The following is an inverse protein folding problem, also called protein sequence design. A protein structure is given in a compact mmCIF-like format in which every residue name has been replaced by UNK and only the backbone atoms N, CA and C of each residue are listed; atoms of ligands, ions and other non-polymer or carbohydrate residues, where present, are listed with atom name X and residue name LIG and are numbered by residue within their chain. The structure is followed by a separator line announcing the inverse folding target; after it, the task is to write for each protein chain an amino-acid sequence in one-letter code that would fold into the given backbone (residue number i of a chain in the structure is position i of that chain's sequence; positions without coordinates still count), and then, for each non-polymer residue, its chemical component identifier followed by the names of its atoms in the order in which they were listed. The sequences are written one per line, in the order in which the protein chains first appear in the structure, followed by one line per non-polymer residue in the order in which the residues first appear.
data_IF_881729256281
#
_entry.id   IF_881729256281
#
_cell.length_a   1.000
_cell.length_b   1.000
_cell.length_c   1.000
_cell.angle_alpha   90.00
_cell.angle_beta   90.00
_cell.angle_gamma   90.00
#
_symmetry.space_group_name_H-M   'P 1'
#
loop_
_entity.id
_entity.type
_entity.pdbx_description
1 polymer ?
#
# COMPACT_ATOMS: atom_id res chain seq x y z
N UNK A 1 2.14 -8.36 4.67
CA UNK A 1 3.15 -9.54 4.67
C UNK A 1 2.57 -10.85 3.96
N UNK A 2 3.20 -11.24 3.14
CA UNK A 2 2.86 -12.78 2.37
C UNK A 2 3.69 -13.83 3.44
N UNK A 3 3.34 -14.77 3.51
CA UNK A 3 3.96 -15.93 3.93
C UNK A 3 4.51 -17.16 2.73
N UNK A 4 5.47 -16.84 2.21
CA UNK A 4 6.13 -18.31 1.32
C UNK A 4 5.44 -19.39 1.33
N UNK A 5 5.59 -20.40 0.52
CA UNK A 5 4.89 -21.76 0.29
C UNK A 5 6.49 -21.91 1.80
N UNK A 6 5.03 -22.95 2.10
CA UNK A 6 5.80 -23.85 3.23
C UNK A 6 6.86 -24.93 2.94
N UNK A 7 8.53 -24.91 3.53
CA UNK A 7 9.53 -25.70 2.66
C UNK A 7 9.48 -27.65 3.73
N UNK A 8 10.29 -28.11 3.25
CA UNK A 8 10.60 -29.26 3.89
C UNK A 8 11.04 -29.31 5.37
N UNK A 9 11.78 -28.05 5.90
CA UNK A 9 11.68 -28.37 6.86
C UNK A 9 9.96 -27.50 7.94
N UNK A 10 9.43 -27.42 7.05
CA UNK A 10 7.56 -27.05 8.11
C UNK A 10 8.08 -25.12 8.04
N UNK A 11 8.94 -24.15 8.17
CA UNK A 11 8.98 -23.23 7.78
C UNK A 11 8.75 -22.47 6.46
N UNK A 12 8.16 -21.57 6.17
CA UNK A 12 8.41 -20.59 5.10
C UNK A 12 9.65 -20.78 3.89
N UNK A 13 9.69 -20.88 2.53
CA UNK A 13 10.74 -21.29 1.95
C UNK A 13 11.24 -19.28 2.01
N UNK A 14 12.49 -19.16 1.90
CA UNK A 14 13.12 -17.59 2.11
C UNK A 14 13.53 -17.34 0.56
N UNK A 15 13.00 -15.78 0.48
CA UNK A 15 12.95 -15.45 -1.03
C UNK A 15 14.61 -15.26 -1.53
N UNK A 16 15.62 -15.36 -0.52
CA UNK A 16 16.99 -15.31 -1.20
C UNK A 16 17.73 -16.17 0.14
N UNK A 17 18.75 -16.80 -0.68
CA UNK A 17 19.69 -16.96 0.21
C UNK A 17 21.02 -16.19 0.77
N UNK A 18 21.02 -16.32 2.25
CA UNK A 18 21.08 -15.22 3.60
C UNK A 18 22.69 -15.39 3.01
N UNK A 19 23.29 -15.82 2.60
CA UNK A 19 24.86 -16.45 2.14
C UNK A 19 25.80 -15.71 0.85
N UNK A 20 24.52 -16.21 0.15
CA UNK A 20 24.81 -15.81 -1.48
C UNK A 20 24.37 -14.61 -2.08
N UNK A 21 23.33 -14.88 -1.36
CA UNK A 21 22.22 -13.51 -2.39
C UNK A 21 21.82 -14.04 -3.27
N UNK A 22 21.67 -15.17 -3.98
CA UNK A 22 21.12 -15.95 -5.00
C UNK A 22 19.68 -15.78 -4.25
N UNK A 23 18.83 -15.51 -5.15
CA UNK A 23 17.27 -15.18 -5.34
C UNK A 23 16.59 -16.15 -5.91
N UNK A 24 15.43 -16.74 -5.03
CA UNK A 24 14.38 -17.87 -5.45
C UNK A 24 13.43 -17.47 -6.26
N UNK A 25 12.98 -17.44 -7.45
CA UNK A 25 12.28 -16.87 -8.08
C UNK A 25 11.17 -18.01 -8.31
N UNK A 26 11.32 -18.75 -7.91
CA UNK A 26 9.73 -19.28 -7.62
C UNK A 26 9.04 -18.89 -6.14
N UNK A 27 10.14 -18.89 -5.09
CA UNK A 27 9.20 -17.79 -3.97
C UNK A 27 8.76 -16.77 -4.51
N UNK A 28 9.68 -15.70 -5.33
CA UNK A 28 9.12 -14.58 -5.62
C UNK A 28 7.77 -14.72 -6.25
N UNK A 29 7.50 -15.32 -7.38
CA UNK A 29 6.81 -15.58 -8.26
C UNK A 29 5.06 -15.98 -7.47
N UNK A 30 5.39 -16.99 -6.66
CA UNK A 30 4.21 -17.69 -5.62
C UNK A 30 3.74 -15.95 -4.86
N UNK A 31 4.61 -14.93 -4.47
CA UNK A 31 4.12 -13.59 -3.96
C UNK A 31 2.95 -12.80 -5.20
N UNK A 32 2.98 -12.92 -6.18
CA UNK A 32 2.90 -12.31 -7.19
C UNK A 32 1.00 -12.34 -6.82
N UNK A 33 0.04 -13.10 -6.92
CA UNK A 33 -1.29 -13.07 -6.34
C UNK A 33 -1.40 -12.16 -5.27
N UNK A 34 -0.61 -11.36 -4.72
CA UNK A 34 -1.32 -10.79 -3.51
C UNK A 34 0.01 -9.38 -3.85
N UNK A 35 0.27 -9.41 -4.78
CA UNK A 35 1.01 -8.32 -5.43
C UNK A 35 0.14 -7.18 -5.81
N UNK A 36 -0.34 -5.83 -4.56
CA UNK A 36 -1.39 -5.38 -5.12
C UNK A 36 -1.36 -4.58 -6.39
N UNK A 37 0.06 -3.91 -6.52
CA UNK A 37 -0.16 -3.19 -8.09
C UNK A 37 -0.17 -4.05 -9.38
N UNK A 38 0.22 -5.52 -9.08
CA UNK A 38 -0.17 -6.39 -10.18
C UNK A 38 -1.86 -6.71 -9.90
N UNK A 39 -2.27 -6.85 -8.87
CA UNK A 39 -4.15 -7.04 -8.99
C UNK A 39 -4.95 -6.07 -9.56
N UNK A 40 -4.20 -4.67 -9.43
CA UNK A 40 -4.74 -3.45 -10.18
C UNK A 40 -4.66 -3.42 -11.36
N UNK A 41 -3.19 -3.31 -12.19
CA UNK A 41 -2.96 -3.57 -13.63
C UNK A 41 -3.79 -4.60 -14.47
N UNK A 42 -3.96 -5.90 -13.46
CA UNK A 42 -4.48 -7.07 -14.24
C UNK A 42 -6.09 -7.02 -14.43
N UNK A 43 -6.89 -5.85 -13.29
CA UNK A 43 -8.50 -5.55 -13.24
C UNK A 43 -8.64 -4.43 -13.52
N UNK A 44 -8.22 -3.61 -14.38
CA UNK A 44 -8.16 -2.50 -13.78
C UNK A 44 -9.56 -1.79 -14.37
N UNK A 45 -10.06 -2.08 -15.31
CA UNK A 45 -11.08 -2.38 -15.51
C UNK A 45 -12.54 -2.33 -14.83
N UNK A 46 -12.21 -3.51 -13.92
CA UNK A 46 -13.22 -3.78 -13.41
C UNK A 46 -13.27 -2.72 -12.03
N UNK A 47 -11.97 -2.86 -11.23
CA UNK A 47 -12.01 -2.28 -10.64
C UNK A 47 -11.52 -0.75 -10.13
N UNK A 48 -10.97 0.07 -11.11
CA UNK A 48 -11.22 1.60 -11.45
C UNK A 48 -12.33 2.14 -10.81
N UNK A 49 -13.58 1.82 -11.58
CA UNK A 49 -14.95 2.48 -11.25
C UNK A 49 -15.31 2.51 -9.73
N UNK A 50 -14.54 0.94 -9.38
CA UNK A 50 -15.42 1.13 -7.58
C UNK A 50 -14.13 1.72 -6.66
N UNK A 51 -13.11 2.30 -7.24
CA UNK A 51 -11.87 2.55 -6.81
C UNK A 51 -11.51 4.36 -6.97
N UNK A 52 -12.27 5.11 -7.48
CA UNK A 52 -12.43 6.23 -7.90
C UNK A 52 -12.57 7.16 -6.52
N UNK A 53 -11.55 7.95 -5.96
CA UNK A 53 -11.97 8.95 -5.27
C UNK A 53 -11.79 8.16 -3.61
N UNK A 54 -11.34 7.03 -3.80
CA UNK A 54 -10.92 6.25 -2.23
C UNK A 54 -9.63 5.99 -2.31
N UNK A 55 -9.12 5.96 -2.73
CA UNK A 55 -6.99 5.25 -2.64
C UNK A 55 -6.52 6.65 -2.25
N UNK A 56 -5.72 6.61 -0.67
CA UNK A 56 -5.06 7.60 -0.32
C UNK A 56 -3.93 6.87 0.59
N UNK A 57 -2.44 6.82 -0.14
CA UNK A 57 -1.48 5.94 -0.03
C UNK A 57 -0.37 7.30 0.59
N UNK A 58 0.31 6.69 1.23
CA UNK A 58 1.39 7.82 2.17
C UNK A 58 2.30 6.81 2.32
N UNK A 59 3.47 7.31 2.24
CA UNK A 59 5.24 6.18 1.95
C UNK A 59 5.95 7.45 2.64
N UNK A 60 7.26 6.82 3.60
CA UNK A 60 8.59 7.31 3.60
C UNK A 60 9.25 7.13 2.47
N UNK A 61 9.97 7.68 2.39
CA UNK A 61 11.23 7.73 1.30
C UNK A 61 12.24 7.21 1.96
N UNK A 62 12.41 6.72 3.65
CA UNK A 62 13.42 5.95 3.73
C UNK A 62 12.91 5.13 4.96
N UNK A 63 11.35 4.26 4.42
CA UNK A 63 11.08 3.50 5.45
C UNK A 63 11.83 2.72 5.78
N UNK A 64 12.03 1.84 7.28
CA UNK A 64 13.36 1.08 7.71
C UNK A 64 13.18 -0.19 7.30
N UNK A 65 11.71 -0.80 6.68
CA UNK A 65 11.32 -2.47 5.89
C UNK A 65 11.78 -1.91 4.29
N UNK A 66 11.80 -1.16 3.81
CA UNK A 66 12.57 -1.17 3.21
C UNK A 66 11.41 -1.05 1.48
N UNK A 67 9.53 -0.59 2.15
CA UNK A 67 8.58 -1.11 1.84
C UNK A 67 8.74 0.39 0.28
N UNK A 68 9.48 1.20 0.18
CA UNK A 68 9.34 2.87 -0.47
C UNK A 68 9.12 2.41 -1.77
N UNK A 69 10.40 1.29 -2.71
CA UNK A 69 10.63 1.10 -4.16
C UNK A 69 9.24 0.13 -3.93
N UNK A 70 8.17 -0.84 -3.46
CA UNK A 70 7.16 -0.73 -4.06
C UNK A 70 5.86 -0.51 -4.00
N UNK A 71 6.30 0.93 -3.22
CA UNK A 71 4.69 2.01 -3.45
C UNK A 71 5.52 2.66 -4.30
N UNK A 72 6.39 3.32 -4.64
CA UNK A 72 6.74 3.92 -5.81
C UNK A 72 6.29 3.38 -7.02
N UNK A 73 7.01 1.72 -7.45
CA UNK A 73 5.72 1.51 -8.70
C UNK A 73 4.75 0.80 -8.40
N UNK A 74 4.04 1.02 -7.16
CA UNK A 74 2.36 1.26 -7.14
C UNK A 74 2.32 2.39 -7.94
N UNK A 75 2.22 3.86 -6.95
CA UNK A 75 2.46 5.27 -7.74
C UNK A 75 2.30 5.02 -9.25
N UNK A 76 3.63 4.66 -9.82
CA UNK A 76 3.91 4.66 -11.18
C UNK A 76 2.74 3.80 -12.05
N UNK A 77 2.05 2.71 -11.64
CA UNK A 77 1.02 1.88 -11.95
C UNK A 77 -0.24 2.67 -12.28
N UNK A 78 -0.81 3.29 -10.97
CA UNK A 78 -1.95 4.00 -10.84
C UNK A 78 -1.79 4.88 -11.65
N UNK A 79 -0.79 6.04 -11.88
CA UNK A 79 -0.97 7.28 -12.87
C UNK A 79 -0.97 6.76 -14.37
N UNK A 80 -0.15 5.78 -14.60
CA UNK A 80 -0.27 4.69 -15.93
C UNK A 80 -2.06 4.60 -16.51
N UNK A 81 -2.37 4.05 -15.36
CA UNK A 81 -3.71 3.24 -15.79
C UNK A 81 -4.86 4.50 -15.24
N UNK A 82 -4.65 6.00 -15.14
CA UNK A 82 -5.18 7.41 -15.10
C UNK A 82 -6.30 7.38 -13.71
N UNK A 83 -5.46 6.88 -12.82
CA UNK A 83 -6.29 7.02 -11.42
C UNK A 83 -6.49 8.10 -10.94
N UNK A 84 -7.04 8.54 -10.03
CA UNK A 84 -7.38 9.82 -9.05
C UNK A 84 -6.61 9.43 -7.75
N UNK A 85 -5.97 7.92 -7.50
CA UNK A 85 -5.22 7.94 -6.29
C UNK A 85 -4.14 9.11 -5.93
N UNK A 86 -4.30 9.39 -4.34
CA UNK A 86 -3.60 10.01 -4.00
C UNK A 86 -2.02 9.40 -3.30
N UNK A 87 -1.07 9.54 -3.66
CA UNK A 87 0.07 9.04 -3.85
C UNK A 87 1.29 9.92 -3.45
N UNK A 88 1.42 9.99 -2.13
CA UNK A 88 2.72 10.67 -1.70
C UNK A 88 3.96 10.08 -1.06
N UNK A 89 5.06 10.04 -1.70
CA UNK A 89 6.09 9.83 -0.51
C UNK A 89 6.75 11.22 0.00
N UNK A 90 7.19 10.83 1.20
CA UNK A 90 7.88 11.64 2.19
C UNK A 90 8.54 12.44 2.49
N UNK A 91 9.60 13.03 2.48
CA UNK A 91 11.14 13.05 2.03
C UNK A 91 11.47 13.16 3.62
N UNK A 92 12.81 11.95 4.09
CA UNK A 92 13.13 11.81 5.17
C UNK A 92 12.43 11.27 6.05
N UNK A 93 11.19 10.81 5.97
CA UNK A 93 10.41 9.70 6.65
C UNK A 93 10.30 8.61 6.60
N UNK A 94 10.53 7.67 8.12
CA UNK A 94 10.38 6.20 8.05
C UNK A 94 9.43 5.55 9.00
N UNK A 95 8.80 4.53 8.51
CA UNK A 95 8.34 3.71 9.27
C UNK A 95 7.54 4.18 10.87
N UNK A 96 8.62 4.79 11.41
CA UNK A 96 8.11 5.40 12.73
C UNK A 96 7.93 6.75 13.05
N UNK A 97 7.92 7.37 11.75
CA UNK A 97 8.25 8.77 12.33
C UNK A 97 7.48 9.11 11.18
N UNK A 98 6.64 8.57 9.95
CA UNK A 98 5.94 9.20 8.95
C UNK A 98 4.52 9.78 9.58
N UNK A 99 4.23 8.86 10.56
CA UNK A 99 2.43 9.47 11.06
C UNK A 99 2.96 10.47 11.83
N UNK A 100 3.06 11.91 11.77
CA UNK A 100 3.22 13.13 11.88
C UNK A 100 1.94 13.32 12.53
N UNK A 101 1.84 14.44 13.65
CA UNK A 101 0.38 15.44 13.97
C UNK A 101 0.19 15.64 12.96
N UNK A 102 0.74 16.41 11.60
CA UNK A 102 0.04 17.14 10.35
C UNK A 102 -0.57 16.26 9.64
N UNK A 103 -0.35 15.31 9.44
CA UNK A 103 -0.37 13.89 8.19
C UNK A 103 -1.56 13.51 8.97
N UNK A 104 -1.67 12.68 10.34
CA UNK A 104 -2.81 12.15 10.93
C UNK A 104 -4.05 13.44 10.77
N UNK A 105 -3.96 14.37 11.15
CA UNK A 105 -4.84 15.49 11.56
C UNK A 105 -5.91 15.84 9.75
N UNK A 106 -4.82 15.84 8.86
CA UNK A 106 -5.05 15.49 7.74
C UNK A 106 -6.07 14.26 7.16
N UNK A 107 -5.27 13.16 7.45
CA UNK A 107 -6.02 11.93 7.27
C UNK A 107 -7.41 12.11 7.51
N UNK A 108 -7.70 12.37 9.02
CA UNK A 108 -8.90 12.61 10.00
C UNK A 108 -9.90 13.42 9.32
N UNK A 109 -8.95 14.56 8.64
CA UNK A 109 -10.36 15.97 8.23
C UNK A 109 -10.58 15.16 7.11
N UNK A 110 -9.74 14.64 6.39
CA UNK A 110 -10.38 13.98 4.77
C UNK A 110 -11.32 12.45 5.13
N UNK A 111 -10.83 11.89 5.77
CA UNK A 111 -11.59 10.61 6.19
C UNK A 111 -13.02 11.28 6.85
N UNK A 112 -13.25 12.44 7.89
CA UNK A 112 -14.57 12.94 8.21
C UNK A 112 -15.65 13.55 7.23
N UNK A 113 -14.52 14.55 6.54
CA UNK A 113 -15.55 15.02 5.36
C UNK A 113 -16.18 14.12 4.05
N UNK A 114 -15.89 13.12 4.20
CA UNK A 114 -15.84 12.20 3.21
C UNK A 114 -17.02 11.30 3.55
N UNK A 115 -16.51 10.93 5.06
CA UNK A 115 -18.24 10.35 5.98
C UNK A 115 -19.10 11.32 6.29
N UNK A 116 -18.83 12.63 6.04
CA UNK A 116 -20.15 13.23 6.34
C UNK A 116 -20.72 14.06 5.51
N UNK A 117 -20.43 13.88 4.08
CA UNK A 117 -20.76 14.13 2.96
C UNK A 117 -21.81 13.19 2.47
N UNK A 118 -21.45 11.22 3.10
CA UNK A 118 -22.75 10.64 2.07
C UNK A 118 -23.00 10.49 3.69
N UNK A 119 -23.19 11.14 4.65
CA UNK A 119 -23.89 10.41 6.23
C UNK A 119 -24.27 11.93 6.53
N UNK A 120 -25.24 12.50 5.88
CA UNK A 120 -25.25 14.43 6.29
C UNK A 120 -26.24 14.27 7.52
N UNK A 121 -27.09 12.94 7.54
CA UNK A 121 -27.80 13.11 9.40
C UNK A 121 -27.06 12.45 10.14
N UNK A 122 -25.62 11.76 10.03
CA UNK A 122 -25.38 10.97 11.49
C UNK A 122 -24.69 12.72 12.99
N UNK A 123 -25.42 12.18 13.96
CA UNK A 123 -25.68 12.56 14.92
C UNK A 123 -24.17 13.00 15.52
N UNK A 124 -24.20 14.56 15.71
CA UNK A 124 -22.88 15.19 16.37
C UNK A 124 -23.01 14.47 18.02
N UNK A 125 -22.33 13.48 17.64
CA UNK A 125 -22.23 12.75 18.93
C UNK A 125 -20.88 13.47 20.09
N UNK A 126 -20.35 14.52 19.28
CA UNK A 126 -19.62 15.58 20.57
C UNK A 126 -20.36 16.66 21.47
N UNK A 127 -20.69 15.66 22.89
CA UNK A 127 -21.13 16.24 24.01
C UNK A 127 -20.25 15.14 25.05
#
# INVERSE_FOLDING_TARGET
AVFSPRGPDGTPRLLWNRETGAVDTDVAKSWEPYDIRLQLERNWDSLGPLLTGKLHIFMGSRDTFLLEGATQLLKQSLTSLGSDAVVEIHPGKDHSNLMSEDLRNRICQEMTYVFLSNFPNWPDIAN
#
